data_IF_735926347104
#
_entry.id   IF_735926347104
#
_cell.length_a   1.000
_cell.length_b   1.000
_cell.length_c   1.000
_cell.angle_alpha   90.00
_cell.angle_beta   90.00
_cell.angle_gamma   90.00
#
_symmetry.space_group_name_H-M   'P 1'
#
loop_
_entity.id
_entity.type
_entity.pdbx_description
1 polymer ?
#
# COMPACT_ATOMS: atom_id res chain seq x y z
N UNK A 1 20.26 -10.36 -20.07
CA UNK A 1 20.58 -10.62 -18.87
C UNK A 1 20.11 -12.06 -18.21
N UNK A 2 20.64 -13.41 -18.69
CA UNK A 2 20.32 -14.21 -17.98
C UNK A 2 20.54 -14.54 -16.53
N UNK A 3 19.58 -14.90 -15.70
CA UNK A 3 19.81 -14.93 -14.48
C UNK A 3 20.06 -16.73 -14.23
N UNK A 4 21.53 -16.75 -14.17
CA UNK A 4 21.56 -18.14 -13.46
C UNK A 4 21.29 -18.86 -11.84
N UNK A 5 19.77 -18.92 -11.98
CA UNK A 5 18.74 -19.23 -10.44
C UNK A 5 17.76 -19.39 -10.10
N UNK A 6 17.15 -19.61 -11.55
CA UNK A 6 15.69 -19.09 -12.11
C UNK A 6 14.58 -20.80 -11.35
N UNK A 7 15.02 -21.22 -9.76
CA UNK A 7 14.38 -21.81 -9.19
C UNK A 7 12.86 -21.13 -9.06
N UNK A 8 12.01 -22.51 -8.84
CA UNK A 8 10.30 -21.99 -8.46
C UNK A 8 10.22 -21.66 -7.21
N UNK A 9 11.04 -20.20 -7.11
CA UNK A 9 10.29 -19.56 -5.69
C UNK A 9 9.78 -18.52 -6.09
N UNK A 10 9.37 -17.50 -5.50
CA UNK A 10 8.34 -16.14 -5.05
C UNK A 10 9.97 -15.28 -6.04
N UNK A 11 9.71 -14.81 -7.69
CA UNK A 11 10.46 -14.40 -8.21
C UNK A 11 9.77 -13.07 -8.83
N UNK A 12 10.30 -11.59 -7.96
CA UNK A 12 9.84 -10.86 -8.08
C UNK A 12 10.66 -9.59 -9.10
N UNK A 13 9.76 -9.12 -9.58
CA UNK A 13 10.97 -7.89 -10.32
C UNK A 13 10.81 -6.54 -9.55
N UNK A 14 11.73 -5.22 -10.06
CA UNK A 14 11.70 -4.11 -9.48
C UNK A 14 10.25 -3.62 -9.93
N UNK A 15 10.28 -2.95 -8.95
CA UNK A 15 8.94 -2.20 -8.87
C UNK A 15 9.97 -0.73 -8.88
N UNK A 16 8.48 0.09 -9.94
CA UNK A 16 9.28 1.75 -9.82
C UNK A 16 7.48 2.44 -9.17
N UNK A 17 7.62 3.69 -8.39
CA UNK A 17 6.38 4.26 -7.90
C UNK A 17 6.45 5.41 -8.23
N UNK A 18 5.39 6.05 -7.93
CA UNK A 18 5.03 7.61 -8.09
C UNK A 18 3.95 8.29 -7.35
N UNK A 19 4.24 9.13 -6.36
CA UNK A 19 3.00 9.79 -5.95
C UNK A 19 3.38 11.64 -5.94
N UNK A 20 1.94 11.89 -6.48
CA UNK A 20 1.38 13.10 -6.34
C UNK A 20 0.53 13.49 -4.71
N UNK A 21 1.22 14.68 -4.36
CA UNK A 21 -0.10 14.95 -3.11
C UNK A 21 -0.36 16.11 -2.75
N UNK A 22 -1.16 16.63 -2.34
CA UNK A 22 -1.76 18.59 -2.07
C UNK A 22 -2.02 18.64 -0.79
N UNK A 23 -1.72 19.51 0.31
CA UNK A 23 -2.18 19.88 1.25
C UNK A 23 -2.54 21.26 0.79
N UNK A 24 -3.99 21.39 1.65
CA UNK A 24 -4.91 22.69 1.48
C UNK A 24 -4.70 23.40 3.08
N UNK A 25 -4.74 24.47 3.20
CA UNK A 25 -5.17 24.87 4.97
C UNK A 25 -6.53 25.90 4.48
N UNK A 26 -7.13 25.01 4.46
CA UNK A 26 -8.87 25.67 4.46
C UNK A 26 -9.25 26.97 5.82
N UNK A 27 -8.66 26.79 6.71
CA UNK A 27 -8.40 27.82 7.58
C UNK A 27 -7.22 27.31 8.33
N UNK A 28 -7.31 28.76 9.54
CA UNK A 28 -6.43 28.43 10.51
C UNK A 28 -6.24 26.95 11.51
N UNK A 29 -6.91 26.39 11.59
CA UNK A 29 -7.55 25.47 12.25
C UNK A 29 -7.68 23.71 11.48
N UNK A 30 -8.10 24.48 10.28
CA UNK A 30 -8.08 23.05 9.62
C UNK A 30 -7.09 22.86 8.17
N UNK A 31 -6.38 21.94 8.22
CA UNK A 31 -5.66 21.36 6.80
C UNK A 31 -6.27 20.13 6.50
N UNK A 32 -6.54 20.24 5.08
CA UNK A 32 -6.99 18.79 4.47
C UNK A 32 -5.75 18.25 3.32
N UNK A 33 -6.04 16.95 3.48
CA UNK A 33 -4.76 16.34 2.34
C UNK A 33 -5.30 15.51 1.15
N UNK A 34 -5.09 15.59 0.49
CA UNK A 34 -5.48 14.45 -0.92
C UNK A 34 -4.15 14.00 -1.83
N UNK A 35 -3.87 12.86 -2.05
CA UNK A 35 -2.78 12.44 -2.63
C UNK A 35 -3.03 10.91 -3.23
N UNK A 36 -2.74 10.68 -4.45
CA UNK A 36 -2.73 9.77 -5.19
C UNK A 36 -0.98 8.94 -5.03
N UNK A 37 -1.17 7.87 -6.07
CA UNK A 37 0.41 6.88 -5.46
C UNK A 37 0.03 5.51 -6.41
N UNK A 38 0.82 5.79 -7.42
CA UNK A 38 1.48 4.41 -8.33
C UNK A 38 2.34 3.51 -8.14
N UNK A 39 1.71 2.52 -8.17
CA UNK A 39 3.07 1.93 -8.07
C UNK A 39 3.08 0.43 -9.41
N UNK A 40 4.65 0.23 -10.06
CA UNK A 40 4.41 -1.06 -11.40
C UNK A 40 4.15 -2.32 -10.31
N UNK A 41 3.85 -3.39 -11.06
CA UNK A 41 3.67 -4.62 -10.00
C UNK A 41 5.15 -5.38 -10.17
N UNK A 42 5.34 -5.34 -9.30
CA UNK A 42 6.56 -6.45 -9.08
C UNK A 42 6.53 -8.15 -8.94
N UNK A 43 5.44 -8.65 -9.36
CA UNK A 43 4.61 -9.75 -9.79
C UNK A 43 5.50 -10.07 -11.32
N UNK A 44 5.52 -11.38 -11.56
CA UNK A 44 5.92 -11.93 -12.82
C UNK A 44 5.29 -13.32 -12.92
N UNK A 45 4.73 -13.67 -14.28
CA UNK A 45 3.90 -14.67 -14.53
C UNK A 45 3.74 -16.07 -13.53
N UNK A 46 5.38 -16.17 -14.18
CA UNK A 46 5.65 -17.44 -13.34
C UNK A 46 5.30 -17.83 -11.84
N UNK A 47 5.27 -16.23 -11.08
CA UNK A 47 5.39 -16.69 -9.55
C UNK A 47 3.73 -16.58 -9.08
N UNK A 48 2.80 -16.37 -10.57
CA UNK A 48 1.54 -15.86 -9.68
C UNK A 48 0.68 -16.83 -8.95
N UNK A 49 1.22 -18.50 -9.26
CA UNK A 49 0.80 -19.08 -8.10
C UNK A 49 1.13 -18.93 -6.39
N UNK A 50 2.35 -18.63 -6.53
CA UNK A 50 2.78 -18.28 -5.18
C UNK A 50 1.77 -16.60 -4.48
N UNK A 51 1.64 -15.63 -5.68
CA UNK A 51 0.90 -14.37 -5.07
C UNK A 51 -0.47 -14.38 -4.66
N UNK A 52 -1.02 -15.98 -4.88
CA UNK A 52 -2.41 -16.17 -3.70
C UNK A 52 -1.70 -16.34 -2.19
N UNK A 53 -0.68 -16.38 -1.77
CA UNK A 53 -0.23 -16.41 -0.07
C UNK A 53 0.03 -14.85 -0.10
N UNK A 54 0.72 -13.82 -1.15
CA UNK A 54 0.72 -12.89 -0.44
C UNK A 54 0.42 -11.82 -2.18
N UNK A 55 -0.71 -11.19 -2.23
CA UNK A 55 -1.49 -10.79 -2.77
C UNK A 55 -0.73 -8.77 -3.21
N UNK A 56 0.31 -9.10 -3.75
CA UNK A 56 1.17 -7.45 -4.33
C UNK A 56 0.38 -7.08 -5.43
N UNK A 57 -0.86 -7.39 -5.43
CA UNK A 57 -1.58 -7.27 -6.64
C UNK A 57 -1.56 -5.36 -7.40
N UNK A 58 -2.35 -4.67 -6.19
CA UNK A 58 -2.74 -3.35 -6.28
C UNK A 58 -1.69 -2.30 -6.69
N UNK A 59 -2.36 -1.57 -7.85
CA UNK A 59 -1.07 -0.32 -8.58
C UNK A 59 -1.73 1.44 -8.36
N UNK A 60 -2.94 1.28 -7.53
CA UNK A 60 -3.37 2.15 -7.67
C UNK A 60 -3.87 2.53 -6.13
N UNK A 61 -3.21 3.49 -5.78
CA UNK A 61 -3.73 4.30 -4.21
C UNK A 61 -4.19 5.77 -4.16
N UNK A 62 -4.97 5.85 -3.19
CA UNK A 62 -5.75 6.81 -3.71
C UNK A 62 -5.72 6.95 -1.59
N UNK A 63 -5.30 8.33 -1.21
CA UNK A 63 -4.74 8.96 0.21
C UNK A 63 -6.34 10.15 0.22
N UNK A 64 -6.52 10.14 1.66
CA UNK A 64 -6.89 11.54 1.92
C UNK A 64 -6.56 11.76 3.48
N UNK A 65 -6.86 12.88 4.25
CA UNK A 65 -6.75 13.04 5.30
C UNK A 65 -7.21 14.49 5.75
N UNK A 66 -7.18 14.85 6.93
CA UNK A 66 -7.37 15.60 7.37
C UNK A 66 -6.81 16.23 8.84
N UNK A 67 -6.14 17.19 9.37
CA UNK A 67 -5.99 17.93 10.70
C UNK A 67 -6.43 19.27 11.22
N UNK A 68 -7.19 18.77 12.31
CA UNK A 68 -8.26 19.83 13.36
C UNK A 68 -7.49 20.36 14.08
N UNK A 69 -6.86 20.87 13.99
CA UNK A 69 -6.40 22.12 15.81
C UNK A 69 -7.56 22.65 16.14
N UNK A 70 -7.66 21.90 17.77
CA UNK A 70 -8.80 22.27 18.72
C UNK A 70 -8.33 23.07 19.46
N UNK A 71 -6.98 23.45 19.84
CA UNK A 71 -6.14 24.50 20.60
C UNK A 71 -5.20 24.89 20.04
N UNK A 72 -4.31 26.19 20.57
CA UNK A 72 -3.06 26.01 20.18
C UNK A 72 -2.12 25.08 20.53
N UNK A 73 -2.13 24.05 21.38
CA UNK A 73 -1.77 22.99 21.49
C UNK A 73 -1.69 21.52 21.47
N UNK A 74 -3.21 21.55 21.21
CA UNK A 74 -3.93 20.11 20.40
C UNK A 74 -4.08 20.32 19.22
N UNK A 75 -4.23 18.86 18.23
CA UNK A 75 -4.68 18.65 17.57
C UNK A 75 -5.32 17.28 16.89
N UNK A 76 -6.41 17.02 16.29
CA UNK A 76 -6.31 15.29 15.90
C UNK A 76 -5.98 15.46 14.35
N UNK A 77 -5.41 14.18 13.98
CA UNK A 77 -5.15 14.01 12.42
C UNK A 77 -6.25 12.74 12.55
N UNK A 78 -6.58 12.82 11.21
CA UNK A 78 -7.11 11.46 10.85
C UNK A 78 -6.64 11.48 9.30
N UNK A 79 -6.43 9.99 8.60
CA UNK A 79 -6.12 9.82 7.51
C UNK A 79 -6.61 8.39 6.89
N UNK A 80 -6.85 7.93 5.59
CA UNK A 80 -7.78 7.11 4.85
C UNK A 80 -6.41 6.94 3.60
N UNK A 81 -6.53 5.78 3.20
CA UNK A 81 -5.33 4.91 2.44
C UNK A 81 -6.79 3.72 1.53
N UNK A 82 -6.90 3.77 0.19
CA UNK A 82 -7.92 3.01 -0.34
C UNK A 82 -7.20 2.25 -1.74
N UNK A 83 -6.66 1.15 -1.75
CA UNK A 83 -6.31 0.43 -2.68
C UNK A 83 -7.27 -0.15 -3.85
N UNK A 84 -7.31 0.41 -5.16
CA UNK A 84 -8.16 0.22 -6.05
C UNK A 84 -7.96 -1.43 -6.32
N UNK A 85 -9.18 -1.94 -6.93
CA UNK A 85 -8.86 -3.55 -7.34
C UNK A 85 -8.00 -3.63 -8.32
N UNK A 86 -7.00 -4.35 -8.39
CA UNK A 86 -6.15 -4.82 -9.81
C UNK A 86 -6.20 -6.11 -9.91
N UNK A 87 -6.41 -6.92 -11.10
CA UNK A 87 -6.55 -8.33 -11.05
C UNK A 87 -5.08 -8.46 -11.98
N UNK A 88 -4.40 -9.64 -11.69
CA UNK A 88 -3.35 -10.13 -12.91
C UNK A 88 -4.05 -11.46 -12.93
N UNK A 89 -3.49 -12.04 -14.06
CA UNK A 89 -3.75 -13.31 -14.86
C UNK A 89 -2.58 -13.59 -15.37
N UNK A 90 -2.33 -14.97 -15.38
CA UNK A 90 -1.22 -16.03 -15.92
C UNK A 90 -1.83 -17.40 -16.44
N UNK A 91 -1.07 -18.30 -17.59
CA UNK A 91 -1.28 -19.39 -17.07
C UNK A 91 -0.59 -20.23 -16.25
N UNK A 92 -1.29 -21.21 -15.75
CA UNK A 92 -0.61 -21.64 -14.38
C UNK A 92 0.29 -22.20 -14.62
N UNK A 93 1.41 -22.15 -13.61
CA UNK A 93 2.72 -22.81 -13.75
C UNK A 93 3.08 -23.57 -12.96
N UNK A 94 3.77 -24.74 -13.43
CA UNK A 94 4.16 -26.04 -13.10
C UNK A 94 5.19 -26.21 -12.72
N UNK A 95 5.19 -26.68 -11.30
CA UNK A 95 6.38 -26.15 -10.61
C UNK A 95 7.61 -27.78 -11.32
N UNK A 96 8.55 -27.65 -10.68
CA UNK A 96 9.61 -28.67 -10.80
C UNK A 96 9.30 -29.61 -10.07
N UNK A 97 9.01 -30.65 -11.24
CA UNK A 97 8.93 -31.76 -10.32
C UNK A 97 10.02 -33.22 -11.19
N UNK A 98 10.03 -34.16 -10.58
CA UNK A 98 10.77 -35.28 -10.96
C UNK A 98 10.06 -35.53 -12.52
N UNK A 99 9.14 -35.67 -13.05
CA UNK A 99 8.32 -35.64 -14.50
C UNK A 99 8.74 -34.28 -15.31
N UNK A 100 9.08 -33.52 -14.47
CA UNK A 100 9.19 -31.86 -15.41
C UNK A 100 10.41 -31.12 -14.78
N UNK A 101 11.41 -31.51 -15.08
CA UNK A 101 13.44 -30.64 -14.45
C UNK A 101 13.12 -29.46 -14.67
N UNK A 102 12.21 -28.62 -15.77
CA UNK A 102 12.18 -27.65 -15.97
C UNK A 102 10.86 -26.71 -15.77
N UNK A 103 9.99 -27.58 -14.56
CA UNK A 103 8.76 -26.82 -14.47
C UNK A 103 7.84 -26.65 -16.00
N UNK A 104 7.12 -26.19 -16.05
CA UNK A 104 6.42 -25.45 -17.36
C UNK A 104 4.94 -24.50 -17.32
N UNK A 105 4.15 -24.19 -18.43
CA UNK A 105 2.83 -23.68 -18.25
C UNK A 105 1.81 -24.76 -18.28
N UNK A 106 0.71 -24.58 -17.82
CA UNK A 106 -0.43 -25.31 -18.15
C UNK A 106 -1.24 -24.35 -18.81
N UNK A 107 -1.52 -24.33 -20.02
CA UNK A 107 -2.08 -23.86 -20.77
C UNK A 107 -3.09 -23.71 -20.87
N UNK A 108 -4.02 -25.03 -20.20
CA UNK A 108 -5.28 -25.07 -20.20
C UNK A 108 -6.10 -24.58 -18.59
N UNK A 109 -5.00 -24.45 -17.70
CA UNK A 109 -5.77 -23.52 -16.46
C UNK A 109 -5.29 -21.90 -16.59
N UNK A 110 -5.78 -21.04 -15.90
CA UNK A 110 -5.43 -19.65 -15.77
C UNK A 110 -5.34 -19.26 -14.79
N UNK A 111 -4.93 -19.21 -13.66
CA UNK A 111 -4.52 -18.41 -12.32
C UNK A 111 -4.92 -17.27 -12.42
N UNK A 112 -6.48 -16.49 -11.97
CA UNK A 112 -6.46 -15.22 -11.41
C UNK A 112 -6.33 -14.57 -10.14
N UNK A 113 -5.56 -13.74 -9.66
CA UNK A 113 -4.98 -13.16 -8.44
C UNK A 113 -5.96 -11.73 -8.47
N UNK A 114 -6.45 -11.35 -7.93
CA UNK A 114 -7.15 -9.63 -7.32
C UNK A 114 -6.93 -9.62 -5.69
N UNK A 115 -6.81 -8.32 -5.42
CA UNK A 115 -6.77 -7.48 -3.88
C UNK A 115 -7.85 -6.28 -4.46
N UNK A 116 -8.07 -5.81 -3.42
CA UNK A 116 -8.37 -4.42 -3.10
C UNK A 116 -7.61 -4.16 -1.36
N UNK A 117 -8.06 -3.12 -1.04
CA UNK A 117 -8.13 -2.89 0.47
C UNK A 117 -8.14 -1.44 0.78
N UNK A 118 -8.13 -1.15 1.72
CA UNK A 118 -8.10 0.55 2.69
C UNK A 118 -7.40 0.21 3.94
N UNK A 119 -7.17 1.14 4.50
CA UNK A 119 -6.26 1.57 6.04
C UNK A 119 -7.09 3.06 6.40
N UNK A 120 -7.32 3.09 7.47
CA UNK A 120 -6.94 4.36 8.02
C UNK A 120 -6.42 4.80 9.21
N UNK A 121 -5.98 6.01 9.72
CA UNK A 121 -5.14 5.99 11.17
C UNK A 121 -5.91 7.33 11.83
N UNK A 122 -5.86 7.45 12.81
CA UNK A 122 -6.23 8.17 13.90
C UNK A 122 -5.24 8.55 14.70
N UNK A 123 -4.91 10.43 14.62
CA UNK A 123 -3.95 10.55 15.65
C UNK A 123 -4.40 11.82 16.63
N UNK A 124 -3.72 11.96 17.89
CA UNK A 124 -4.19 13.17 18.97
C UNK A 124 -2.51 13.61 18.84
N UNK A 125 -2.49 14.76 18.48
CA UNK A 125 -1.29 15.14 18.73
C UNK A 125 -1.25 16.38 19.92
N UNK A 126 -0.45 16.62 21.03
CA UNK A 126 -0.60 17.35 22.09
C UNK A 126 0.78 18.44 22.28
N UNK A 127 0.69 19.56 22.17
CA UNK A 127 2.27 19.89 23.05
C UNK A 127 1.72 20.67 23.98
N UNK A 128 2.91 20.17 24.94
CA UNK A 128 3.31 20.76 26.20
C UNK A 128 3.99 22.28 25.93
N UNK A 129 3.59 23.40 26.50
CA UNK A 129 3.95 24.85 26.63
C UNK A 129 3.63 25.85 27.65
N UNK A 130 4.17 26.39 28.31
CA UNK A 130 4.43 27.65 29.45
C UNK A 130 2.75 28.62 29.33
N UNK A 131 2.33 28.16 27.84
CA UNK A 131 1.02 29.23 27.82
C UNK A 131 -0.38 28.05 27.58
N UNK A 132 -0.34 26.94 28.60
CA UNK A 132 -1.08 25.36 28.37
C UNK A 132 -2.37 26.14 29.02
N UNK A 133 -3.85 26.48 28.14
CA UNK A 133 -5.18 26.85 28.87
C UNK A 133 -5.92 25.70 28.45
N UNK A 134 -5.36 24.33 28.68
CA UNK A 134 -5.66 23.22 28.29
C UNK A 134 -6.49 22.23 29.04
N UNK A 135 -7.53 21.59 29.42
CA UNK A 135 -8.40 20.48 30.20
C UNK A 135 -7.56 19.73 31.42
N UNK A 136 -6.02 19.55 30.75
CA UNK A 136 -5.18 18.60 31.73
C UNK A 136 -4.28 19.92 32.58
N UNK A 137 -4.42 20.04 33.72
CA UNK A 137 -3.63 20.89 34.06
C UNK A 137 -2.10 20.63 34.49
N UNK A 138 -1.63 21.30 33.59
CA UNK A 138 0.14 20.80 33.76
C UNK A 138 0.62 22.44 34.64
N UNK A 139 0.06 23.37 35.93
CA UNK A 139 0.38 24.15 36.41
C UNK A 139 0.38 23.35 37.55
N UNK A 140 1.14 23.14 37.95
CA UNK A 140 1.77 22.92 39.25
C UNK A 140 2.36 24.05 40.24
#
# INVERSE_FOLDING_TARGET
>A
MRSLGDSAGINMKDTDSASFAAEWRATPTLALRLGYHYATSSLIARSLNFAVLSPSVNRHHLGGGFNYAITKNSSFDFSVLWAFKNSVSAFEAIPQSVGRPFGGFNPAATVNVWAYGGAFSVGYNYKFDQGDDSWFPTHF
#
